data_IF_333612501213
#
_entry.id   IF_333612501213
#
_cell.length_a   1.000
_cell.length_b   1.000
_cell.length_c   1.000
_cell.angle_alpha   90.00
_cell.angle_beta   90.00
_cell.angle_gamma   90.00
#
_symmetry.space_group_name_H-M   'P 1'
#
loop_
_entity.id
_entity.type
_entity.pdbx_description
1 polymer ?
#
# COMPACT_ATOMS: atom_id res chain seq x y z
N UNK A 1 -14.64 -8.65 10.07
CA UNK A 1 -14.60 -8.52 8.18
C UNK A 1 -14.44 -9.71 7.86
N UNK A 2 -14.49 -9.35 6.21
CA UNK A 2 -14.34 -11.01 5.81
C UNK A 2 -13.04 -11.15 5.27
N UNK A 3 -12.14 -10.59 5.23
CA UNK A 3 -10.91 -11.26 4.46
C UNK A 3 -9.76 -11.33 6.10
N UNK A 4 -10.72 -10.86 7.31
CA UNK A 4 -10.09 -11.42 8.75
C UNK A 4 -10.93 -12.17 8.97
N UNK A 5 -11.68 -12.76 8.78
CA UNK A 5 -12.92 -14.18 9.24
C UNK A 5 -11.94 -15.36 8.36
N UNK A 6 -11.71 -14.94 6.92
CA UNK A 6 -10.81 -15.70 6.39
C UNK A 6 -9.65 -16.32 7.04
N UNK A 7 -8.68 -14.83 6.94
CA UNK A 7 -7.62 -15.43 7.30
C UNK A 7 -7.83 -15.82 8.63
N UNK A 8 -8.26 -15.82 9.84
CA UNK A 8 -8.32 -16.62 11.12
C UNK A 8 -8.81 -18.07 11.04
N UNK A 9 -9.96 -18.32 9.68
CA UNK A 9 -10.19 -19.76 9.88
C UNK A 9 -8.92 -20.27 9.24
N UNK A 10 -8.22 -20.23 8.46
CA UNK A 10 -7.46 -20.93 7.69
C UNK A 10 -6.29 -20.75 8.76
N UNK A 11 -5.92 -19.58 9.82
CA UNK A 11 -4.86 -19.99 10.21
C UNK A 11 -5.39 -20.98 11.68
N UNK A 12 -6.21 -20.91 12.24
CA UNK A 12 -7.05 -22.49 13.00
C UNK A 12 -7.03 -23.48 12.56
N UNK A 13 -7.25 -23.73 10.97
CA UNK A 13 -7.00 -24.86 10.13
C UNK A 13 -5.93 -25.13 10.03
N UNK A 14 -4.88 -24.59 9.64
CA UNK A 14 -3.81 -24.86 9.39
C UNK A 14 -2.74 -25.60 10.83
N UNK A 15 -3.27 -24.39 11.97
CA UNK A 15 -2.62 -25.33 13.67
C UNK A 15 -3.22 -26.15 14.06
N UNK A 16 -4.80 -26.79 13.78
CA UNK A 16 -5.07 -27.67 13.97
C UNK A 16 -4.65 -28.73 13.43
N UNK A 17 -4.44 -28.98 12.22
CA UNK A 17 -4.13 -30.04 11.20
C UNK A 17 -2.36 -30.47 11.92
N UNK A 18 -1.39 -29.54 12.00
CA UNK A 18 -0.23 -29.34 12.51
C UNK A 18 0.18 -28.57 14.23
N UNK A 19 -0.35 -29.14 15.21
CA UNK A 19 -0.28 -28.28 16.54
C UNK A 19 0.95 -27.67 16.74
N UNK A 20 2.29 -28.50 16.14
CA UNK A 20 3.33 -28.70 16.72
C UNK A 20 4.21 -27.82 15.31
N UNK A 21 3.32 -27.55 14.49
CA UNK A 21 4.10 -26.57 13.48
C UNK A 21 4.38 -25.19 14.16
N UNK A 22 5.19 -24.88 13.08
CA UNK A 22 5.97 -23.20 13.65
C UNK A 22 4.76 -22.10 13.06
N UNK A 23 4.61 -20.90 14.22
CA UNK A 23 4.18 -19.87 14.76
C UNK A 23 2.63 -20.19 15.20
N UNK A 24 2.51 -19.19 15.84
CA UNK A 24 1.09 -18.89 16.57
C UNK A 24 0.00 -18.80 15.49
N UNK A 25 -1.55 -18.99 16.21
CA UNK A 25 -2.60 -18.67 14.98
C UNK A 25 -2.48 -17.19 14.95
N UNK A 26 -2.01 -16.32 15.72
CA UNK A 26 -1.73 -14.76 15.67
C UNK A 26 -0.70 -14.34 14.53
N UNK A 27 0.41 -15.31 14.26
CA UNK A 27 1.02 -15.16 13.12
C UNK A 27 0.21 -15.69 12.11
N UNK A 28 0.15 -17.00 11.87
CA UNK A 28 -0.21 -17.03 11.10
C UNK A 28 -1.37 -16.03 10.09
N UNK A 29 -2.67 -15.88 11.26
CA UNK A 29 -3.38 -14.92 10.77
C UNK A 29 -3.26 -13.68 10.36
N UNK A 30 -2.38 -13.16 10.43
CA UNK A 30 -1.40 -11.88 10.25
C UNK A 30 -0.77 -11.70 9.14
N UNK A 31 0.24 -12.96 8.50
CA UNK A 31 0.69 -13.06 7.10
C UNK A 31 -0.61 -13.64 6.09
N UNK A 32 -1.55 -14.49 6.69
CA UNK A 32 -2.50 -15.03 5.96
C UNK A 32 -3.45 -13.41 5.20
N UNK A 33 -3.42 -12.84 6.02
CA UNK A 33 -4.11 -11.78 6.36
C UNK A 33 -3.66 -10.60 5.32
N UNK A 34 -2.30 -10.61 5.10
CA UNK A 34 -0.98 -9.98 4.26
C UNK A 34 -1.33 -9.88 2.65
N UNK A 35 -1.79 -11.46 2.72
CA UNK A 35 -1.26 -12.09 1.68
C UNK A 35 -2.56 -11.69 0.88
N UNK A 36 -3.71 -11.84 1.61
CA UNK A 36 -5.22 -12.19 1.11
C UNK A 36 -5.42 -10.63 1.03
N UNK A 37 -4.71 -9.52 1.48
CA UNK A 37 -5.00 -8.18 0.83
C UNK A 37 -4.49 -7.79 -0.48
N UNK A 38 -2.79 -8.06 -0.79
CA UNK A 38 -2.07 -8.16 -2.01
C UNK A 38 -3.10 -8.80 -3.16
N UNK A 39 -3.59 -10.02 -3.04
CA UNK A 39 -4.29 -10.60 -4.12
C UNK A 39 -6.22 -10.22 -4.10
N UNK A 40 -6.67 -10.19 -2.97
CA UNK A 40 -7.78 -8.98 -3.41
C UNK A 40 -7.69 -7.98 -4.29
N UNK A 41 -6.67 -7.07 -3.54
CA UNK A 41 -6.51 -5.85 -4.38
C UNK A 41 -6.24 -5.47 -5.66
N UNK A 42 -5.27 -6.76 -6.35
CA UNK A 42 -4.57 -6.88 -7.42
C UNK A 42 -5.94 -7.73 -7.98
N UNK A 43 -6.93 -8.84 -7.80
CA UNK A 43 -7.77 -9.09 -8.60
C UNK A 43 -8.99 -7.83 -8.61
N UNK A 44 -9.57 -7.27 -7.90
CA UNK A 44 -10.23 -5.93 -7.34
C UNK A 44 -9.61 -5.26 -8.84
N UNK A 45 -8.29 -4.99 -8.98
CA UNK A 45 -7.88 -3.61 -9.55
C UNK A 45 -7.62 -4.51 -11.58
N UNK A 46 -7.61 -5.44 -11.52
CA UNK A 46 -7.48 -6.22 -12.77
C UNK A 46 -9.29 -6.54 -13.26
N UNK A 47 -10.15 -7.00 -12.23
CA UNK A 47 -11.36 -6.63 -12.87
C UNK A 47 -11.99 -5.14 -13.32
N UNK A 48 -11.87 -4.40 -12.63
CA UNK A 48 -12.19 -3.61 -12.94
C UNK A 48 -11.71 -2.58 -13.77
N UNK A 49 -9.83 -2.93 -13.97
CA UNK A 49 -9.75 -2.06 -15.00
C UNK A 49 -9.91 -2.63 -16.38
N UNK A 50 -9.94 -4.07 -16.48
CA UNK A 50 -10.67 -4.43 -17.61
C UNK A 50 -12.24 -3.87 -18.12
N UNK A 51 -13.06 -3.76 -16.49
CA UNK A 51 -14.08 -3.01 -16.98
C UNK A 51 -14.01 -1.57 -17.48
N UNK A 52 -13.10 -0.94 -17.08
CA UNK A 52 -13.13 0.44 -17.30
C UNK A 52 -11.97 0.53 -18.49
N UNK A 53 -11.42 -0.25 -19.36
CA UNK A 53 -10.43 -0.45 -20.43
C UNK A 53 -9.32 0.58 -20.42
N UNK A 54 -8.85 0.36 -18.60
CA UNK A 54 -7.83 0.99 -18.25
C UNK A 54 -6.53 -0.01 -17.71
N UNK A 55 -6.97 -1.23 -18.25
CA UNK A 55 -5.88 -2.33 -17.31
C UNK A 55 -4.90 -1.77 -17.03
N UNK A 56 -3.59 -1.30 -17.78
CA UNK A 56 -2.45 -0.94 -17.94
C UNK A 56 -2.08 -0.09 -17.07
N UNK A 57 -3.04 1.42 -16.91
CA UNK A 57 -2.71 2.21 -16.34
C UNK A 57 -3.39 1.57 -14.58
N UNK A 58 -4.06 0.85 -14.64
CA UNK A 58 -4.78 0.41 -13.22
C UNK A 58 -3.22 -0.50 -12.56
N UNK A 59 -3.01 -1.03 -13.15
CA UNK A 59 -1.55 -1.83 -12.85
C UNK A 59 -0.33 -0.86 -12.31
N UNK A 60 -0.10 -0.18 -13.16
CA UNK A 60 0.64 0.92 -12.94
C UNK A 60 0.67 1.40 -11.68
N UNK A 61 -0.62 1.75 -11.80
CA UNK A 61 -1.35 2.69 -10.52
C UNK A 61 -1.37 1.89 -8.86
N UNK A 62 -1.29 0.69 -9.03
CA UNK A 62 -1.40 -0.71 -7.81
C UNK A 62 0.04 -0.67 -7.61
N UNK A 63 1.18 -1.02 -8.87
CA UNK A 63 2.53 -1.24 -8.54
C UNK A 63 3.31 -0.21 -8.02
N UNK A 64 2.91 1.01 -8.30
CA UNK A 64 3.82 2.38 -7.69
C UNK A 64 2.93 2.61 -6.42
N UNK A 65 1.92 2.56 -6.18
CA UNK A 65 1.32 2.95 -4.91
C UNK A 65 1.97 2.12 -3.81
N UNK A 66 1.81 0.45 -4.40
CA UNK A 66 2.88 -0.36 -3.45
C UNK A 66 4.05 -0.77 -3.35
N UNK A 67 4.45 0.05 -4.33
CA UNK A 67 6.13 0.07 -4.46
C UNK A 67 6.73 1.08 -3.41
N UNK A 68 5.45 2.31 -3.87
CA UNK A 68 6.12 3.72 -2.72
C UNK A 68 5.58 3.07 -0.89
N UNK A 69 4.49 2.62 -0.70
CA UNK A 69 4.31 2.62 0.58
C UNK A 69 5.23 1.49 1.34
N UNK A 70 5.94 0.28 0.92
CA UNK A 70 6.57 -0.24 1.12
C UNK A 70 7.86 0.37 1.68
N UNK A 71 8.31 1.10 1.36
CA UNK A 71 9.53 2.46 1.54
C UNK A 71 9.29 3.40 2.55
N UNK A 72 7.55 4.06 2.57
CA UNK A 72 7.46 5.15 3.03
C UNK A 72 6.46 5.12 4.54
N UNK A 73 6.01 3.55 4.52
CA UNK A 73 5.16 3.15 5.48
C UNK A 73 3.30 3.73 5.40
N UNK A 74 2.90 4.22 6.39
CA UNK A 74 1.59 4.99 6.17
C UNK A 74 0.52 4.21 6.84
N UNK A 75 -0.60 4.83 6.73
CA UNK A 75 -1.70 3.89 7.91
C UNK A 75 -2.58 2.91 7.37
N UNK A 76 -2.31 1.91 7.74
CA UNK A 76 -3.16 0.67 8.05
C UNK A 76 -4.58 0.47 8.37
N UNK A 77 -5.34 0.18 6.92
CA UNK A 77 -6.83 0.15 7.13
C UNK A 77 -6.61 -1.44 7.70
N UNK A 78 -7.93 -1.62 8.09
CA UNK A 78 -8.51 -3.30 8.14
C UNK A 78 -8.17 -4.06 6.72
N UNK A 79 -8.17 -4.71 6.49
CA UNK A 79 -7.17 -5.81 5.28
C UNK A 79 -8.52 -6.01 4.79
N UNK A 80 -10.04 -6.43 5.11
CA UNK A 80 -10.94 -6.12 4.15
C UNK A 80 -10.88 -4.60 3.20
N UNK A 81 -11.17 -3.69 3.78
CA UNK A 81 -11.30 -2.22 3.51
C UNK A 81 -9.83 -1.84 2.63
N UNK A 82 -8.69 -1.99 3.30
CA UNK A 82 -7.72 -1.98 2.69
C UNK A 82 -7.49 -2.09 1.53
N UNK A 83 -7.81 -3.55 1.35
CA UNK A 83 -7.99 -4.53 -0.38
C UNK A 83 -9.32 -3.56 -1.64
N UNK A 84 -10.23 -3.58 -0.78
CA UNK A 84 -11.33 -2.80 -1.73
C UNK A 84 -10.90 -0.96 -1.94
N UNK A 85 -10.27 -0.42 -1.05
CA UNK A 85 -9.91 1.05 -1.32
C UNK A 85 -8.28 1.28 -2.64
N UNK A 86 -7.90 -0.18 -2.19
CA UNK A 86 -6.54 -0.46 -3.24
C UNK A 86 -7.55 -0.79 -4.25
N UNK A 87 -8.09 -1.49 -4.75
CA UNK A 87 -8.21 -1.83 -5.82
C UNK A 87 -9.23 -0.86 -6.67
N UNK A 88 -10.26 -0.22 -6.10
CA UNK A 88 -10.89 0.74 -6.90
C UNK A 88 -9.92 1.85 -6.70
N UNK A 89 -9.66 2.80 -6.19
CA UNK A 89 -8.63 3.60 -6.39
C UNK A 89 -7.79 3.08 -7.19
N UNK A 90 -6.97 1.72 -7.42
CA UNK A 90 -5.88 2.18 -8.41
C UNK A 90 -6.59 1.72 -9.72
N UNK A 91 -7.96 1.33 -10.10
CA UNK A 91 -8.95 0.95 -10.82
C UNK A 91 -9.29 2.65 -11.52
N UNK A 92 -9.33 3.53 -10.75
CA UNK A 92 -10.34 5.07 -11.16
C UNK A 92 -9.05 5.93 -11.36
N UNK A 93 -7.98 6.10 -10.45
CA UNK A 93 -7.31 6.89 -10.74
C UNK A 93 -6.83 6.70 -12.34
N UNK A 94 -6.54 5.76 -13.59
CA UNK A 94 -6.26 6.16 -14.89
C UNK A 94 -7.51 6.58 -15.50
N UNK A 95 -8.68 7.30 -14.81
CA UNK A 95 -9.66 7.71 -15.37
C UNK A 95 -9.22 9.45 -15.43
N UNK A 96 -8.49 9.39 -14.70
CA UNK A 96 -8.01 10.94 -14.57
C UNK A 96 -6.61 11.23 -14.87
N UNK A 97 -6.65 12.21 -15.93
CA UNK A 97 -5.64 12.46 -16.54
C UNK A 97 -5.33 13.83 -16.63
N UNK A 98 -4.20 14.23 -15.65
CA UNK A 98 -3.39 15.49 -15.56
C UNK A 98 -2.51 16.16 -16.40
N UNK A 99 -2.26 17.50 -16.65
CA UNK A 99 -2.25 17.97 -17.57
C UNK A 99 -0.01 18.24 -16.44
N UNK A 100 0.48 18.76 -17.33
CA UNK A 100 2.36 18.62 -17.04
C UNK A 100 1.92 19.55 -15.86
N UNK A 101 1.70 20.52 -15.78
CA UNK A 101 2.20 21.30 -14.24
C UNK A 101 1.19 20.79 -13.15
N UNK A 102 -0.03 19.97 -13.32
CA UNK A 102 -0.46 19.23 -12.14
C UNK A 102 0.28 18.29 -11.99
N UNK A 103 0.98 17.32 -12.78
CA UNK A 103 1.86 16.41 -12.74
C UNK A 103 3.15 16.76 -12.02
N UNK A 104 4.00 18.03 -12.14
CA UNK A 104 4.89 18.61 -11.39
C UNK A 104 4.58 18.99 -9.93
N UNK A 105 3.45 19.58 -10.03
CA UNK A 105 2.98 20.11 -8.37
C UNK A 105 2.57 18.83 -7.49
N UNK A 106 2.07 18.21 -8.00
CA UNK A 106 1.51 16.86 -7.37
C UNK A 106 3.04 15.98 -6.52
N UNK A 107 3.91 16.05 -7.75
CA UNK A 107 5.25 15.10 -7.53
C UNK A 107 5.73 16.30 -6.73
N UNK A 108 6.42 17.54 -6.69
CA UNK A 108 6.85 18.25 -5.98
C UNK A 108 6.25 18.16 -4.40
N UNK A 109 4.79 18.35 -4.10
CA UNK A 109 3.84 18.08 -2.88
C UNK A 109 4.11 16.72 -2.01
N UNK A 110 4.36 15.95 -2.80
CA UNK A 110 4.59 14.79 -2.73
C UNK A 110 6.03 14.06 -2.21
N UNK A 111 6.84 14.57 -3.10
CA UNK A 111 8.36 14.68 -2.31
C UNK A 111 8.80 15.46 -1.37
N UNK A 112 8.10 16.36 -0.65
CA UNK A 112 8.44 17.34 0.39
C UNK A 112 7.61 16.63 1.25
N UNK A 113 6.54 15.88 1.14
CA UNK A 113 6.05 14.98 2.09
C UNK A 113 6.48 14.14 2.71
N UNK A 114 7.43 13.05 1.26
CA UNK A 114 8.07 12.08 1.82
C UNK A 114 9.59 12.41 2.72
N UNK A 115 10.35 13.65 2.23
CA UNK A 115 11.56 13.85 2.61
C UNK A 115 11.29 14.14 4.14
N UNK A 116 9.86 14.76 4.89
CA UNK A 116 9.85 15.53 5.96
C UNK A 116 9.50 14.09 6.99
N UNK A 117 8.31 13.16 6.12
CA UNK A 117 7.84 12.17 7.12
C UNK A 117 7.86 10.75 6.48
N UNK A 118 9.12 10.68 5.58
CA UNK A 118 9.07 8.86 5.20
C UNK A 118 10.18 8.35 6.11
N UNK A 119 10.12 7.17 6.44
CA UNK A 119 9.45 6.09 6.79
C UNK A 119 8.39 6.29 7.90
N UNK A 120 7.32 6.36 7.49
CA UNK A 120 6.20 6.66 9.51
C UNK A 120 4.83 5.84 9.11
N UNK A 121 5.73 4.26 10.15
CA UNK A 121 5.20 3.42 10.18
C UNK A 121 4.02 3.68 11.51
N UNK A 122 2.83 3.17 11.12
CA UNK A 122 1.78 3.54 12.31
C UNK A 122 1.87 1.94 13.34
N UNK A 123 2.32 1.23 12.91
CA UNK A 123 2.87 -0.22 13.54
C UNK A 123 4.02 -0.88 13.99
N UNK A 124 4.21 -0.93 14.96
CA UNK A 124 5.57 -1.36 15.23
C UNK A 124 6.07 -2.88 14.37
N UNK A 125 7.46 -2.24 13.59
CA UNK A 125 8.26 -2.87 12.75
C UNK A 125 9.59 -3.13 13.12
N UNK A 126 10.22 -4.41 13.65
CA UNK A 126 11.58 -4.84 13.92
C UNK A 126 12.63 -4.17 13.58
N UNK A 127 13.13 -2.44 13.87
CA UNK A 127 14.31 -2.08 12.98
C UNK A 127 15.41 -2.75 12.29
N UNK A 128 15.54 -2.72 10.93
CA UNK A 128 16.72 -3.63 10.07
C UNK A 128 17.82 -2.14 9.98
N UNK A 129 18.50 -3.24 9.67
CA UNK A 129 19.87 -2.33 8.61
C UNK A 129 19.50 -1.37 7.83
N UNK A 130 18.23 -1.55 6.81
CA UNK A 130 17.82 -1.09 5.59
C UNK A 130 17.12 0.32 6.11
N UNK A 131 16.80 0.40 7.08
CA UNK A 131 15.68 1.48 7.68
C UNK A 131 16.27 2.49 7.09
N UNK A 132 17.68 2.80 7.20
CA UNK A 132 17.86 4.12 7.14
C UNK A 132 18.18 4.46 5.56
N UNK A 133 17.97 3.69 4.53
CA UNK A 133 17.60 3.52 3.16
C UNK A 133 16.02 4.02 2.96
N UNK A 134 14.78 3.82 3.54
CA UNK A 134 13.91 3.67 3.30
C UNK A 134 13.48 4.74 2.93
N UNK A 135 13.71 6.00 3.57
CA UNK A 135 13.36 7.87 3.19
C UNK A 135 13.76 7.48 1.59
N UNK A 136 15.24 7.36 1.28
CA UNK A 136 15.98 7.69 0.36
C UNK A 136 15.53 7.06 -1.05
N UNK A 137 14.91 5.87 -0.86
CA UNK A 137 14.35 5.02 -1.72
C UNK A 137 13.11 5.12 -2.18
N UNK A 138 12.46 5.61 -1.34
CA UNK A 138 11.11 6.91 -1.63
C UNK A 138 11.07 8.08 -2.14
N UNK A 139 12.18 8.84 -1.72
CA UNK A 139 12.33 9.93 -2.30
C UNK A 139 12.71 10.19 -3.88
N UNK A 140 13.44 8.73 -4.25
CA UNK A 140 14.23 8.35 -5.28
C UNK A 140 13.40 7.63 -6.47
N UNK A 141 12.12 7.12 -5.73
CA UNK A 141 10.80 6.78 -6.45
C UNK A 141 10.38 7.91 -7.32
N UNK A 142 10.14 9.26 -6.40
CA UNK A 142 9.01 10.32 -6.30
C UNK A 142 9.70 10.98 -7.35
N UNK A 143 10.66 11.34 -7.39
CA UNK A 143 12.35 11.74 -8.49
C UNK A 143 12.41 11.30 -10.05
N UNK A 144 11.92 9.56 -9.73
CA UNK A 144 12.11 8.95 -11.02
C UNK A 144 10.83 9.39 -11.79
N UNK A 145 9.10 9.88 -11.14
CA UNK A 145 8.38 9.55 -11.50
C UNK A 145 8.58 11.75 -12.68
N UNK A 146 9.28 12.58 -12.01
CA UNK A 146 9.90 13.85 -12.99
C UNK A 146 10.39 13.24 -14.39
N UNK A 147 11.04 12.22 -14.83
CA UNK A 147 11.47 11.68 -15.71
C UNK A 147 10.77 10.93 -16.32
N UNK A 148 9.67 10.02 -15.89
CA UNK A 148 8.61 9.66 -16.31
C UNK A 148 7.30 10.45 -16.66
N UNK A 149 6.86 11.72 -15.98
CA UNK A 149 6.13 12.15 -16.11
C UNK A 149 4.55 11.73 -15.92
N UNK A 150 4.12 10.55 -15.81
CA UNK A 150 3.21 9.89 -15.55
C UNK A 150 1.55 9.98 -14.54
N UNK A 151 0.85 10.24 -14.94
CA UNK A 151 -0.28 10.78 -14.44
C UNK A 151 -0.45 9.71 -13.83
N UNK A 152 -0.65 8.30 -13.00
CA UNK A 152 -0.88 7.43 -12.47
C UNK A 152 0.46 7.73 -11.64
N UNK A 153 1.56 7.78 -11.67
CA UNK A 153 2.58 7.04 -10.53
C UNK A 153 2.27 8.78 -9.83
N UNK A 154 2.17 10.24 -10.34
CA UNK A 154 1.77 10.99 -9.46
C UNK A 154 0.49 11.06 -8.71
N UNK A 155 -0.17 10.40 -9.25
CA UNK A 155 -1.76 10.36 -8.19
C UNK A 155 -1.34 9.53 -7.41
N UNK A 156 -0.76 8.04 -7.76
CA UNK A 156 -0.40 7.38 -6.63
C UNK A 156 0.16 7.02 -5.56
N UNK A 157 1.45 8.13 -6.14
CA UNK A 157 2.56 8.77 -5.15
C UNK A 157 1.87 9.98 -3.99
N UNK A 158 0.78 10.52 -4.75
CA UNK A 158 0.31 12.00 -3.85
C UNK A 158 -0.16 11.22 -2.76
N UNK A 159 -1.03 10.03 -3.02
CA UNK A 159 -2.33 9.67 -2.34
C UNK A 159 -1.56 8.97 -0.82
N UNK A 160 -0.44 8.46 -1.41
CA UNK A 160 0.27 7.24 -0.47
C UNK A 160 1.27 8.70 0.40
N UNK A 161 1.72 9.90 -0.28
CA UNK A 161 1.71 10.85 0.51
C UNK A 161 1.33 11.64 1.43
N UNK A 162 -0.31 11.61 1.05
CA UNK A 162 -1.25 11.96 2.49
C UNK A 162 -0.92 10.98 3.34
N UNK A 163 -1.01 9.39 3.22
CA UNK A 163 -1.16 8.41 4.21
C UNK A 163 -0.12 8.26 5.26
N UNK A 164 1.34 8.96 5.12
CA UNK A 164 2.03 9.37 6.05
C UNK A 164 2.07 10.47 6.62
N UNK A 165 1.40 11.47 6.57
CA UNK A 165 0.97 12.83 7.51
C UNK A 165 0.86 12.00 8.98
N UNK A 166 1.40 12.83 10.18
CA UNK A 166 1.34 12.52 11.57
C UNK A 166 -0.30 12.99 11.72
N UNK A 167 -1.09 13.19 11.04
CA UNK A 167 -2.39 13.38 11.46
C UNK A 167 -3.36 12.14 11.83
N UNK A 168 -2.61 11.15 11.40
CA UNK A 168 -3.35 9.52 11.58
C UNK A 168 -2.92 9.36 13.17
N UNK A 169 -4.10 9.01 13.85
CA UNK A 169 -3.78 8.20 15.26
C UNK A 169 -2.72 6.90 15.10
N UNK A 170 -2.06 6.56 15.30
CA UNK A 170 -0.88 5.35 15.67
C UNK A 170 -1.93 4.37 16.69
N UNK A 171 -2.08 3.78 16.08
CA UNK A 171 -2.74 2.27 17.02
C UNK A 171 -1.59 1.95 17.61
N UNK A 172 -1.63 2.42 19.24
CA UNK A 172 -1.13 1.74 20.43
C UNK A 172 -0.91 0.22 20.08
N UNK A 173 -0.39 -0.23 20.04
CA UNK A 173 -0.04 -2.01 19.71
C UNK A 173 -0.96 -2.35 20.87
N UNK A 174 -2.37 -3.56 20.65
CA UNK A 174 -2.88 -4.15 21.44
C UNK A 174 -1.92 -5.13 22.31
N UNK A 175 -1.23 -4.91 23.51
CA UNK A 175 -0.89 -6.30 24.06
C UNK A 175 -2.05 -7.13 24.51
#
# INVERSE_FOLDING_TARGET
MILERLSRRIAVSIKTADPEGPGTIEILEYELGLRLNWYTGLLLTIILGVTFGTILGALITLFSFVAIRKFSGGVHLPITICSIVTGFAAALIPLINLNYETIILLNIVSLIIMLIYAPNEFEYVNPTQWDKWLKWISVSLVLGNFLIKSSEISLAFFIQAILILPVWTKREGGG
#
